data_IF_321496032485
#
_entry.id   IF_321496032485
#
_cell.length_a   1.000
_cell.length_b   1.000
_cell.length_c   1.000
_cell.angle_alpha   90.00
_cell.angle_beta   90.00
_cell.angle_gamma   90.00
#
_symmetry.space_group_name_H-M   'P 1'
#
loop_
_entity.id
_entity.type
_entity.pdbx_description
1 polymer ?
#
# COMPACT_ATOMS: atom_id res chain seq x y z
N UNK A 1 -20.97 8.24 7.03
CA UNK A 1 -19.78 7.17 7.20
C UNK A 1 -19.72 7.35 6.40
N UNK A 2 -17.70 7.58 6.67
CA UNK A 2 -16.51 7.36 5.73
C UNK A 2 -16.47 6.39 5.62
N UNK A 3 -16.85 5.27 4.61
CA UNK A 3 -16.65 4.53 3.88
C UNK A 3 -14.78 3.86 3.96
N UNK A 4 -14.13 3.14 4.40
CA UNK A 4 -12.60 3.07 4.28
C UNK A 4 -12.24 3.03 2.94
N UNK A 5 -11.04 3.81 2.72
CA UNK A 5 -10.80 4.15 1.51
C UNK A 5 -9.88 2.93 1.16
N UNK A 6 -9.33 2.08 2.11
CA UNK A 6 -8.24 0.86 1.92
C UNK A 6 -9.04 -0.63 2.50
N UNK A 7 -9.10 -1.81 1.88
CA UNK A 7 -8.71 -2.73 2.86
C UNK A 7 -7.55 -3.03 2.75
N UNK A 8 -7.14 -3.63 4.33
CA UNK A 8 -5.40 -3.48 4.81
C UNK A 8 -5.65 -5.49 4.77
N UNK A 9 -5.28 -6.53 3.96
CA UNK A 9 -5.02 -7.79 4.40
C UNK A 9 -3.78 -8.37 5.25
N UNK A 10 -4.15 -8.55 6.08
CA UNK A 10 -3.01 -9.17 6.76
C UNK A 10 -2.88 -10.51 7.34
N UNK A 11 -1.98 -11.41 6.93
CA UNK A 11 -2.20 -12.66 7.17
C UNK A 11 -0.53 -13.15 6.36
N UNK A 12 -0.69 -14.22 7.19
CA UNK A 12 0.93 -15.37 6.91
C UNK A 12 2.11 -14.16 6.60
N UNK A 13 2.19 -13.41 7.68
CA UNK A 13 3.44 -12.14 7.39
C UNK A 13 3.42 -11.30 6.27
N UNK A 14 2.38 -11.56 5.58
CA UNK A 14 2.10 -10.36 4.20
C UNK A 14 1.18 -9.26 4.71
N UNK A 15 1.36 -8.46 4.25
CA UNK A 15 0.11 -6.93 4.43
C UNK A 15 0.16 -6.94 3.01
N UNK A 16 -1.12 -6.78 2.67
CA UNK A 16 -1.63 -6.07 1.25
C UNK A 16 -2.98 -5.26 1.49
N UNK A 17 -2.33 -3.88 0.61
CA UNK A 17 -3.19 -3.12 1.10
C UNK A 17 -3.89 -2.89 -0.49
N UNK A 18 -5.46 -2.57 -0.86
CA UNK A 18 -5.94 -2.87 -1.75
C UNK A 18 -6.68 -0.93 -1.74
N UNK A 19 -7.11 -0.48 -2.45
CA UNK A 19 -7.94 0.38 -2.80
C UNK A 19 -9.21 -0.39 -2.55
N UNK A 20 -10.92 0.46 -2.42
CA UNK A 20 -12.01 -0.03 -2.41
C UNK A 20 -12.54 0.78 -2.77
N UNK A 21 -12.48 2.46 -2.58
CA UNK A 21 -13.39 3.08 -3.55
C UNK A 21 -12.82 4.77 -4.21
N UNK A 22 -13.39 5.25 -4.48
CA UNK A 22 -12.87 6.14 -5.63
C UNK A 22 -11.92 6.89 -4.86
N UNK A 23 -11.99 7.24 -3.61
CA UNK A 23 -10.80 7.89 -3.16
C UNK A 23 -9.57 7.35 -2.67
N UNK A 24 -9.58 5.66 -2.43
CA UNK A 24 -8.77 5.06 -2.21
C UNK A 24 -7.95 5.17 -3.55
N UNK A 25 -8.59 4.73 -4.69
CA UNK A 25 -8.03 4.91 -6.09
C UNK A 25 -7.47 6.20 -6.64
N UNK A 26 -7.82 7.41 -6.33
CA UNK A 26 -7.50 8.94 -6.04
C UNK A 26 -6.15 8.70 -5.47
N UNK A 27 -6.24 8.61 -4.57
CA UNK A 27 -4.69 9.02 -3.68
C UNK A 27 -3.61 7.80 -3.95
N UNK A 28 -3.92 6.35 -4.42
CA UNK A 28 -3.21 5.77 -5.19
C UNK A 28 -3.04 5.92 -6.68
N UNK A 29 -3.17 6.80 -7.00
CA UNK A 29 -2.91 7.47 -8.69
C UNK A 29 -2.01 9.02 -8.44
N UNK A 30 -2.24 9.88 -7.09
CA UNK A 30 -1.45 10.69 -6.63
C UNK A 30 -0.30 10.27 -6.44
N UNK A 31 -0.12 8.77 -5.42
CA UNK A 31 1.17 8.72 -5.26
C UNK A 31 1.81 8.23 -6.30
N UNK A 32 1.24 7.36 -7.57
CA UNK A 32 1.71 6.81 -8.91
C UNK A 32 2.41 7.90 -9.35
N UNK A 33 1.68 9.07 -9.29
CA UNK A 33 2.25 10.00 -10.20
C UNK A 33 3.07 10.72 -9.35
N UNK A 34 3.72 11.19 -8.14
CA UNK A 34 4.45 11.47 -7.01
C UNK A 34 5.93 10.69 -7.60
N UNK A 35 5.87 9.38 -7.56
CA UNK A 35 6.86 8.64 -7.53
C UNK A 35 7.70 8.48 -8.99
N UNK A 36 6.41 8.65 -10.20
CA UNK A 36 7.27 9.08 -11.56
C UNK A 36 7.40 10.11 -11.76
N UNK A 37 6.81 11.28 -11.22
CA UNK A 37 7.28 12.83 -11.37
C UNK A 37 8.82 12.62 -10.51
N UNK A 38 8.74 12.60 -9.39
CA UNK A 38 10.21 12.25 -8.44
C UNK A 38 11.82 12.06 -9.66
N UNK A 39 11.13 10.45 -9.96
CA UNK A 39 11.84 9.64 -11.23
C UNK A 39 12.21 10.59 -12.27
N UNK A 40 11.24 11.33 -13.19
CA UNK A 40 11.50 11.78 -14.55
C UNK A 40 12.02 13.21 -14.11
N UNK A 41 11.62 13.39 -13.21
CA UNK A 41 11.63 15.11 -12.98
C UNK A 41 13.80 15.12 -12.69
N UNK A 42 14.13 14.03 -11.82
CA UNK A 42 15.34 14.31 -11.46
C UNK A 42 16.57 13.18 -12.71
N UNK A 43 16.00 12.95 -13.80
CA UNK A 43 16.74 11.90 -14.88
C UNK A 43 17.89 12.98 -15.46
N UNK A 44 17.47 14.84 -15.70
CA UNK A 44 18.86 15.36 -15.98
C UNK A 44 19.66 15.48 -14.70
N UNK A 45 19.50 15.43 -13.50
CA UNK A 45 20.30 16.13 -12.55
C UNK A 45 21.42 14.38 -12.73
N UNK A 46 20.89 13.28 -12.68
CA UNK A 46 21.34 11.77 -12.76
C UNK A 46 22.51 11.96 -13.63
N UNK A 47 22.12 12.46 -14.81
CA UNK A 47 22.63 12.36 -16.30
C UNK A 47 24.20 13.40 -15.87
N UNK A 48 24.08 14.24 -15.25
CA UNK A 48 24.97 14.94 -15.05
C UNK A 48 26.15 14.18 -13.92
N UNK A 49 25.39 13.75 -12.46
CA UNK A 49 26.18 13.09 -11.58
C UNK A 49 25.62 12.36 -11.02
N UNK A 50 25.81 10.96 -12.28
CA UNK A 50 25.22 9.92 -11.81
C UNK A 50 24.93 9.04 -10.44
N UNK A 51 25.96 9.72 -9.33
CA UNK A 51 26.40 9.49 -8.18
C UNK A 51 24.61 9.87 -7.19
N UNK A 52 24.22 11.17 -7.50
CA UNK A 52 22.83 11.94 -7.64
C UNK A 52 21.58 10.65 -7.65
N UNK A 53 21.67 9.46 -7.99
CA UNK A 53 20.17 8.54 -8.27
C UNK A 53 20.00 8.28 -6.47
N UNK A 54 20.93 8.39 -5.84
CA UNK A 54 20.40 7.68 -4.43
C UNK A 54 19.36 9.01 -4.16
N UNK A 55 18.99 10.49 -4.37
CA UNK A 55 18.62 11.51 -4.20
C UNK A 55 16.63 10.57 -4.42
N UNK A 56 16.68 10.83 -5.70
CA UNK A 56 15.35 10.70 -6.46
C UNK A 56 15.08 8.66 -5.50
N UNK A 57 15.78 8.07 -5.27
CA UNK A 57 15.22 6.33 -4.59
C UNK A 57 14.93 6.68 -3.47
N UNK A 58 15.56 7.99 -2.40
CA UNK A 58 15.33 8.03 -1.29
C UNK A 58 13.73 9.02 -0.88
N UNK A 59 13.46 9.80 -1.93
CA UNK A 59 12.56 10.64 -2.06
C UNK A 59 11.18 9.83 -2.37
N UNK A 60 11.61 8.65 -3.25
CA UNK A 60 10.30 7.48 -3.47
C UNK A 60 10.67 6.84 -2.51
N UNK A 61 11.05 6.52 -1.38
CA UNK A 61 11.13 5.37 -0.29
C UNK A 61 10.05 5.90 0.83
N UNK A 62 10.72 8.04 0.75
CA UNK A 62 9.65 8.46 1.58
C UNK A 62 8.24 8.69 1.27
N UNK A 63 8.40 9.24 -0.50
CA UNK A 63 6.80 9.20 -0.48
C UNK A 63 5.86 7.70 -0.29
N UNK A 64 6.57 6.59 -0.33
CA UNK A 64 5.66 5.28 -0.19
C UNK A 64 6.14 4.92 1.36
N UNK A 65 6.76 5.23 2.38
CA UNK A 65 6.51 5.15 3.33
C UNK A 65 5.17 5.84 3.79
N UNK A 66 5.53 7.30 3.43
CA UNK A 66 3.92 8.44 4.05
C UNK A 66 2.50 7.60 3.17
N UNK A 67 2.95 7.07 2.15
CA UNK A 67 1.62 6.98 1.77
C UNK A 67 1.40 5.49 2.47
N UNK A 68 1.95 4.76 2.50
CA UNK A 68 1.43 3.17 3.37
C UNK A 68 0.87 3.67 5.04
N UNK A 69 1.54 4.38 5.49
CA UNK A 69 1.23 4.78 6.48
C UNK A 69 -0.14 5.72 6.76
N UNK A 70 -0.42 6.40 5.68
CA UNK A 70 -1.93 7.30 5.43
C UNK A 70 -3.00 5.84 5.20
N UNK A 71 -2.19 5.19 4.17
CA UNK A 71 -3.30 3.99 3.71
C UNK A 71 -4.02 3.56 4.92
N UNK A 72 -2.76 3.00 5.56
CA UNK A 72 -3.52 2.41 7.17
C UNK A 72 -3.83 2.58 7.71
N UNK A 73 -3.82 4.11 7.64
CA UNK A 73 -4.95 5.20 8.77
C UNK A 73 -6.15 5.02 7.90
N UNK A 74 -6.36 4.83 7.32
CA UNK A 74 -8.07 5.18 6.30
C UNK A 74 -8.41 3.50 5.87
N UNK A 75 -7.49 2.76 6.39
CA UNK A 75 -7.79 1.11 5.59
C UNK A 75 -8.86 0.49 6.94
N UNK A 76 -9.57 -0.36 6.88
CA UNK A 76 -10.67 -1.15 7.14
C UNK A 76 -9.20 -2.80 7.44
N UNK A 77 -8.73 -3.36 8.41
CA UNK A 77 -7.92 -4.40 8.66
C UNK A 77 -8.80 -5.72 8.70
N UNK A 78 -9.09 -6.50 7.65
CA UNK A 78 -9.06 -7.39 7.70
C UNK A 78 -7.41 -8.67 8.17
N UNK A 79 -7.81 -9.32 8.94
CA UNK A 79 -7.06 -11.11 9.33
C UNK A 79 -7.42 -11.72 8.32
N UNK A 80 -6.92 -12.08 7.49
CA UNK A 80 -6.75 -13.65 6.98
C UNK A 80 -6.57 -14.76 7.89
N UNK A 81 -5.74 -14.96 8.75
CA UNK A 81 -5.41 -15.84 9.84
C UNK A 81 -6.15 -16.12 10.69
N UNK A 82 -7.29 -14.95 11.25
CA UNK A 82 -8.18 -15.67 11.94
C UNK A 82 -9.87 -15.92 11.28
N UNK A 83 -9.73 -15.51 9.78
CA UNK A 83 -11.24 -16.13 8.97
C UNK A 83 -10.24 -17.44 8.40
N UNK A 84 -8.83 -17.84 8.16
CA UNK A 84 -9.23 -19.08 8.14
C UNK A 84 -8.82 -20.37 9.39
N UNK A 85 -8.73 -19.68 10.54
CA UNK A 85 -8.80 -20.69 11.71
C UNK A 85 -10.70 -20.83 11.90
N UNK A 86 -10.99 -20.00 11.58
CA UNK A 86 -12.73 -20.45 12.05
C UNK A 86 -13.40 -20.72 11.28
N UNK A 87 -12.73 -20.98 9.92
CA UNK A 87 -13.32 -22.16 8.79
C UNK A 87 -12.92 -23.14 9.12
N UNK A 88 -11.81 -23.29 9.45
CA UNK A 88 -10.68 -24.76 9.49
C UNK A 88 -12.09 -25.04 11.49
N UNK A 89 -12.02 -24.63 12.23
CA UNK A 89 -13.19 -24.80 13.23
C UNK A 89 -14.52 -25.02 12.65
N UNK A 90 -15.01 -24.41 12.16
CA UNK A 90 -16.51 -24.36 11.40
C UNK A 90 -16.10 -26.01 10.87
N UNK A 91 -15.56 -26.05 10.08
CA UNK A 91 -15.36 -27.63 8.81
C UNK A 91 -14.90 -28.13 10.42
N UNK A 92 -14.16 -28.35 11.48
CA UNK A 92 -14.01 -29.48 12.18
C UNK A 92 -15.19 -29.93 12.54
N UNK A 93 -16.55 -28.96 12.64
CA UNK A 93 -17.44 -28.76 13.55
C UNK A 93 -18.82 -29.64 12.97
N UNK A 94 -18.64 -30.29 11.45
CA UNK A 94 -19.41 -30.40 10.75
C UNK A 94 -20.33 -29.83 9.88
N UNK A 95 -19.93 -28.42 10.38
CA UNK A 95 -20.92 -27.42 9.57
C UNK A 95 -20.47 -27.44 8.16
N UNK A 96 -21.55 -27.84 6.93
CA UNK A 96 -21.92 -27.83 5.81
C UNK A 96 -21.31 -26.84 5.18
#
# INVERSE_FOLDING_TARGET
>A
MDDPWFTTYRGRGKLQIMPRNAAGWIATAVMVLLTTGVMLGTVPLVATQPVLIILPLLATMTILFVFIRFAMARSETINIDEIAEEIRARRARGGK
#
